data_IF_248583022534
#
_entry.id   IF_248583022534
#
_cell.length_a   1.000
_cell.length_b   1.000
_cell.length_c   1.000
_cell.angle_alpha   90.00
_cell.angle_beta   90.00
_cell.angle_gamma   90.00
#
_symmetry.space_group_name_H-M   'P 1'
#
loop_
_entity.id
_entity.type
_entity.pdbx_description
1 polymer ?
#
# COMPACT_ATOMS: atom_id res chain seq x y z
N UNK A 1 -2.22 -27.33 17.01
CA UNK A 1 -1.97 -26.92 15.68
C UNK A 1 -3.19 -27.25 14.27
N UNK A 2 -4.27 -26.69 13.92
CA UNK A 2 -5.14 -27.90 13.50
C UNK A 2 -5.62 -26.78 11.92
N UNK A 3 -4.53 -26.52 11.24
CA UNK A 3 -4.84 -26.12 9.71
C UNK A 3 -5.03 -27.42 8.48
N UNK A 4 -6.20 -27.29 7.92
CA UNK A 4 -6.29 -28.60 7.10
C UNK A 4 -5.22 -28.37 6.10
N UNK A 5 -4.91 -27.09 5.77
CA UNK A 5 -3.34 -26.77 4.29
C UNK A 5 -2.35 -26.32 5.59
N UNK A 6 -1.60 -27.14 4.83
CA UNK A 6 0.49 -26.93 5.63
C UNK A 6 0.85 -26.20 4.60
N UNK A 7 0.81 -25.25 3.30
CA UNK A 7 1.48 -25.02 2.36
C UNK A 7 1.23 -23.43 2.52
N UNK A 8 1.97 -22.49 2.25
CA UNK A 8 1.38 -20.88 1.77
C UNK A 8 0.60 -20.02 1.20
N UNK A 9 -0.39 -19.63 2.02
CA UNK A 9 -1.22 -18.65 0.69
C UNK A 9 -1.12 -17.24 0.97
N UNK A 10 -1.26 -16.64 -0.31
CA UNK A 10 -0.96 -15.54 -0.74
C UNK A 10 -2.47 -14.81 -0.15
N UNK A 11 -2.26 -13.84 0.77
CA UNK A 11 -3.06 -13.03 0.87
C UNK A 11 -3.23 -11.28 0.45
N UNK A 12 -3.90 -11.31 -0.39
CA UNK A 12 -3.57 -9.93 -0.88
C UNK A 12 -4.69 -8.98 -2.23
N UNK A 13 -4.52 -7.70 -2.49
CA UNK A 13 -5.28 -7.49 -3.42
C UNK A 13 -4.92 -7.79 -5.06
N UNK A 14 -5.60 -8.52 -5.65
CA UNK A 14 -4.72 -8.64 -7.52
C UNK A 14 -5.03 -6.98 -8.12
N UNK A 15 -5.94 -6.32 -7.77
CA UNK A 15 -6.46 -4.94 -8.44
C UNK A 15 -4.63 -4.64 -8.27
N UNK A 16 -3.93 -4.32 -9.78
CA UNK A 16 -2.69 -3.54 -9.78
C UNK A 16 -3.40 -2.10 -10.21
N UNK A 17 -2.22 -1.30 -9.40
CA UNK A 17 -1.96 0.21 -9.84
C UNK A 17 -0.38 0.60 -9.63
N UNK A 18 -0.25 1.71 -11.02
CA UNK A 18 1.30 2.32 -10.53
C UNK A 18 1.53 3.32 -9.34
N UNK A 19 2.29 3.34 -9.27
CA UNK A 19 2.91 4.23 -8.13
C UNK A 19 2.41 5.70 -8.70
N UNK A 20 2.64 6.20 -10.01
CA UNK A 20 2.32 7.25 -10.19
C UNK A 20 0.35 7.45 -10.53
N UNK A 21 -0.71 6.67 -10.97
CA UNK A 21 -2.03 6.44 -10.57
C UNK A 21 -2.02 6.28 -9.48
N UNK A 22 -1.40 5.82 -8.16
CA UNK A 22 -1.76 6.03 -7.09
C UNK A 22 -1.63 7.34 -6.25
N UNK A 23 -0.29 7.84 -6.47
CA UNK A 23 -0.02 9.46 -6.17
C UNK A 23 -1.46 10.33 -6.49
N UNK A 24 -1.99 10.35 -8.10
CA UNK A 24 -2.60 10.90 -8.29
C UNK A 24 -3.88 10.72 -7.67
N UNK A 25 -4.13 9.78 -6.87
CA UNK A 25 -5.34 9.09 -6.76
C UNK A 25 -5.29 9.74 -5.46
N UNK A 26 -4.16 9.82 -4.91
CA UNK A 26 -4.19 10.42 -3.79
C UNK A 26 -4.31 12.35 -3.43
N UNK A 27 -3.76 12.98 -4.22
CA UNK A 27 -3.27 14.30 -4.67
C UNK A 27 -5.35 14.53 -4.95
N UNK A 28 -5.76 14.00 -5.64
CA UNK A 28 -7.43 14.41 -5.93
C UNK A 28 -7.95 13.77 -4.64
N UNK A 29 -7.85 13.15 -3.58
CA UNK A 29 -8.78 12.91 -2.68
C UNK A 29 -8.41 13.34 -1.51
N UNK A 30 -7.10 14.36 -0.92
CA UNK A 30 -6.64 15.23 -0.09
C UNK A 30 -6.93 16.21 -0.68
N UNK A 31 -7.19 16.82 -1.84
CA UNK A 31 -6.83 18.39 -2.14
C UNK A 31 -5.90 18.98 -2.11
N UNK A 32 -4.55 18.45 -2.20
CA UNK A 32 -3.66 18.45 -2.25
C UNK A 32 -2.69 19.38 -3.46
N UNK A 33 -2.37 20.48 -3.25
CA UNK A 33 -1.55 21.38 -4.19
C UNK A 33 -0.18 20.79 -4.41
N UNK A 34 0.40 19.66 -4.03
CA UNK A 34 1.25 19.10 -4.21
C UNK A 34 1.90 18.79 -5.12
N UNK A 35 2.94 18.63 -5.79
CA UNK A 35 3.45 18.34 -7.46
C UNK A 35 3.86 16.98 -7.07
N UNK A 36 3.92 16.05 -8.07
CA UNK A 36 4.23 14.69 -7.90
C UNK A 36 5.87 14.98 -8.43
N UNK A 37 7.31 14.65 -7.52
CA UNK A 37 8.37 14.55 -7.96
C UNK A 37 8.94 13.35 -8.18
N UNK A 38 9.45 13.08 -9.42
CA UNK A 38 10.16 11.49 -9.37
C UNK A 38 11.33 11.63 -9.04
N UNK A 39 11.91 10.13 -8.51
CA UNK A 39 13.23 9.98 -7.66
C UNK A 39 13.44 8.67 -8.01
N UNK A 40 15.20 8.44 -8.36
CA UNK A 40 15.42 6.82 -8.88
C UNK A 40 14.70 6.15 -7.52
N UNK A 41 14.36 5.03 -8.43
CA UNK A 41 14.35 3.86 -7.70
C UNK A 41 15.23 3.12 -6.91
N UNK A 42 14.47 3.01 -5.44
CA UNK A 42 15.94 2.49 -4.65
C UNK A 42 16.55 0.96 -5.10
N UNK A 43 17.83 0.83 -4.91
CA UNK A 43 18.31 -0.85 -5.38
C UNK A 43 17.42 -1.86 -4.60
N UNK A 44 16.80 -2.65 -5.40
CA UNK A 44 16.37 -4.10 -4.66
C UNK A 44 15.03 -4.11 -4.41
N UNK A 45 14.17 -3.13 -4.87
CA UNK A 45 13.17 -2.62 -4.82
C UNK A 45 12.51 -3.37 -6.22
N UNK A 46 11.18 -4.17 -6.12
CA UNK A 46 10.67 -5.06 -7.39
C UNK A 46 9.94 -4.16 -8.14
N UNK A 47 10.37 -4.23 -9.38
CA UNK A 47 9.30 -3.34 -10.28
C UNK A 47 7.44 -3.69 -10.58
N UNK A 48 7.39 -4.97 -10.03
CA UNK A 48 5.75 -5.55 -10.00
C UNK A 48 5.56 -6.08 -8.48
N UNK A 49 4.04 -5.78 -8.13
CA UNK A 49 3.89 -6.74 -7.16
C UNK A 49 2.27 -7.01 -7.34
N UNK A 50 2.02 -8.41 -7.88
CA UNK A 50 0.51 -8.53 -8.07
C UNK A 50 0.32 -10.39 -7.10
N UNK A 51 -0.29 -10.47 -6.25
CA UNK A 51 -0.56 -11.53 -5.52
C UNK A 51 -1.69 -12.36 -6.22
N UNK A 52 -1.11 -13.41 -7.07
CA UNK A 52 -2.38 -15.04 -7.07
C UNK A 52 -2.78 -15.29 -6.20
N UNK A 53 -4.08 -14.84 -6.03
CA UNK A 53 -4.70 -15.56 -4.83
C UNK A 53 -6.10 -16.45 -4.83
N UNK A 54 -5.81 -17.44 -5.70
CA UNK A 54 -6.39 -18.23 -6.79
C UNK A 54 -6.55 -19.50 -5.48
N UNK A 55 -5.63 -19.63 -4.88
CA UNK A 55 -5.74 -20.56 -3.81
C UNK A 55 -6.09 -20.35 -2.75
N UNK A 56 -6.71 -18.81 -1.59
CA UNK A 56 -7.07 -18.38 -1.05
C UNK A 56 -8.13 -18.80 -1.28
N UNK A 57 -8.78 -17.94 -3.07
CA UNK A 57 -10.15 -18.15 -3.03
C UNK A 57 -10.75 -19.73 -2.78
N UNK A 58 -10.12 -20.49 -3.37
CA UNK A 58 -10.55 -22.56 -3.35
C UNK A 58 -10.34 -22.81 -2.23
N UNK A 59 -9.51 -22.57 -0.88
CA UNK A 59 -9.22 -23.21 0.55
C UNK A 59 -9.77 -22.43 1.51
N UNK A 60 -10.53 -21.19 1.47
CA UNK A 60 -9.99 -20.44 2.59
C UNK A 60 -11.84 -19.76 2.08
N UNK A 61 -12.07 -19.63 1.01
CA UNK A 61 -13.52 -19.45 0.52
C UNK A 61 -13.33 -17.39 0.51
N UNK A 62 -11.63 -16.94 0.42
CA UNK A 62 -11.56 -15.62 0.81
C UNK A 62 -11.11 -14.80 -0.28
N UNK A 63 -11.84 -13.43 -0.28
CA UNK A 63 -11.16 -12.67 -1.32
C UNK A 63 -11.16 -11.25 -0.54
N UNK A 64 -10.61 -10.60 -1.07
CA UNK A 64 -10.30 -8.83 -0.65
C UNK A 64 -12.13 -8.38 -1.62
N UNK A 65 -12.34 -7.78 0.05
CA UNK A 65 -13.81 -7.37 0.10
C UNK A 65 -13.77 -5.34 0.30
N UNK A 66 -12.73 -4.85 0.35
CA UNK A 66 -12.48 -3.50 0.18
C UNK A 66 -11.68 -3.09 -0.78
N UNK A 67 -12.36 -2.31 -1.95
CA UNK A 67 -11.71 -1.39 -2.39
C UNK A 67 -10.83 -0.78 -2.21
N UNK A 68 -10.20 -0.71 -3.10
CA UNK A 68 -8.33 0.71 -3.03
C UNK A 68 -9.28 1.68 -2.43
N UNK A 69 -10.22 2.18 -3.97
CA UNK A 69 -10.79 3.96 -3.25
C UNK A 69 -11.94 3.92 -2.00
N UNK A 70 -12.52 2.96 -1.26
CA UNK A 70 -12.81 2.81 0.05
C UNK A 70 -11.81 2.76 0.86
N UNK A 71 -11.04 1.68 1.06
CA UNK A 71 -9.78 1.65 2.00
C UNK A 71 -9.30 3.14 2.19
N UNK A 72 -8.40 3.95 0.99
CA UNK A 72 -8.02 4.94 0.99
C UNK A 72 -8.66 6.05 1.37
N UNK A 73 -10.50 6.00 1.39
CA UNK A 73 -11.23 6.96 2.24
C UNK A 73 -11.00 7.19 3.27
N UNK A 74 -11.21 5.62 3.89
CA UNK A 74 -11.02 5.20 4.99
C UNK A 74 -9.86 5.42 6.00
N UNK A 75 -8.58 5.59 5.11
CA UNK A 75 -7.55 5.56 6.07
C UNK A 75 -6.85 7.17 5.93
N UNK A 76 -7.24 8.04 4.69
CA UNK A 76 -7.45 9.76 4.70
C UNK A 76 -8.49 10.23 6.10
N UNK A 77 -9.50 9.48 6.18
CA UNK A 77 -10.25 10.37 7.48
C UNK A 77 -10.08 10.02 8.30
N UNK A 78 -8.94 8.76 8.74
CA UNK A 78 -8.69 8.26 9.90
C UNK A 78 -7.25 9.42 9.97
N UNK A 79 -6.67 10.10 8.91
CA UNK A 79 -5.24 10.79 9.40
C UNK A 79 -6.12 12.54 9.38
N UNK A 80 -6.91 12.66 8.81
CA UNK A 80 -7.31 13.66 9.68
C UNK A 80 -7.72 14.06 11.33
N UNK A 81 -8.40 13.13 11.41
CA UNK A 81 -8.22 13.02 12.96
C UNK A 81 -7.59 13.35 13.96
N UNK A 82 -6.48 12.34 13.22
CA UNK A 82 -4.76 12.07 14.35
C UNK A 82 -4.65 13.87 14.55
N UNK A 83 -3.78 14.03 15.82
CA UNK A 83 -2.97 15.24 15.85
C UNK A 83 -1.42 15.69 15.34
N UNK A 84 -1.24 17.03 14.80
CA UNK A 84 -0.02 18.01 14.29
C UNK A 84 0.88 17.34 15.25
N UNK A 85 0.96 17.14 16.36
CA UNK A 85 2.19 16.43 16.98
C UNK A 85 2.58 14.98 16.94
N UNK A 86 1.22 13.75 16.62
CA UNK A 86 1.26 12.74 16.71
C UNK A 86 1.32 12.64 14.48
N UNK A 87 1.32 13.37 13.98
CA UNK A 87 1.66 13.37 12.40
C UNK A 87 3.00 13.45 12.09
N UNK A 88 4.01 14.59 13.11
CA UNK A 88 4.71 15.20 13.12
C UNK A 88 6.09 14.29 13.88
N UNK A 89 5.32 13.18 14.76
CA UNK A 89 6.14 12.45 15.25
C UNK A 89 7.15 11.47 14.27
N UNK A 90 8.89 11.62 13.62
CA UNK A 90 9.31 10.93 13.05
C UNK A 90 9.91 9.63 13.83
N UNK A 91 9.30 8.87 13.69
CA UNK A 91 9.53 7.69 14.33
C UNK A 91 10.88 7.14 12.88
N UNK A 92 10.72 7.42 11.38
CA UNK A 92 11.30 6.63 10.43
C UNK A 92 12.85 7.03 10.40
N UNK A 93 13.66 5.57 10.06
CA UNK A 93 14.98 5.89 9.40
C UNK A 93 15.56 6.33 8.48
N UNK A 94 16.06 7.21 8.92
CA UNK A 94 16.55 8.29 7.36
C UNK A 94 17.33 6.88 6.26
N UNK A 95 16.43 7.15 4.70
CA UNK A 95 16.74 5.86 3.69
C UNK A 95 18.07 7.04 2.47
N UNK A 96 18.84 8.00 2.48
CA UNK A 96 19.67 8.72 2.19
C UNK A 96 20.88 8.03 1.74
N UNK A 97 20.86 6.46 2.79
CA UNK A 97 21.99 5.63 2.48
C UNK A 97 21.94 4.30 1.63
N UNK A 98 20.42 4.29 1.38
CA UNK A 98 19.79 3.64 0.25
C UNK A 98 20.05 4.08 -1.27
N UNK A 99 19.92 5.11 -1.34
CA UNK A 99 20.02 5.77 -2.76
C UNK A 99 21.52 6.10 -2.80
N UNK A 100 21.67 5.19 -3.81
CA UNK A 100 23.11 5.08 -4.46
C UNK A 100 22.77 6.30 -5.98
N UNK A 101 23.28 7.20 -5.84
CA UNK A 101 23.22 8.15 -7.46
C UNK A 101 23.81 7.08 -8.85
#
# INVERSE_FOLDING_TARGET
LFSDHALPVNLGNPDEVTIKTFAKEIIALSGSAHKIKHQPLPEGDPLKRQPDISLAKKILNWSPFIQRNEGMYKTFNHFKGVSKSKLSKVDHKDFKKHIKL
#
